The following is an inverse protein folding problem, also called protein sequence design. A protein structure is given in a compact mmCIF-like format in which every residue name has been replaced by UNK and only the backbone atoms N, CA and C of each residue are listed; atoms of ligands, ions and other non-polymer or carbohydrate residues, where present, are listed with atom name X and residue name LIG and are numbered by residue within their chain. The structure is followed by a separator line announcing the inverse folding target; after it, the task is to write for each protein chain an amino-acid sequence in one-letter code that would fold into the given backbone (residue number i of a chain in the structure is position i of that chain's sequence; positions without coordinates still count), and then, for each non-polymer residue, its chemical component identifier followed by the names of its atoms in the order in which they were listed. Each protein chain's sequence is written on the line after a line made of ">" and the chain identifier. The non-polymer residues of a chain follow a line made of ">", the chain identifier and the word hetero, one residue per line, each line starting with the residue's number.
data_IF_003188875459
#
_entry.id   IF_003188875459
#
_cell.length_a   1.000
_cell.length_b   1.000
_cell.length_c   1.000
_cell.angle_alpha   90.00
_cell.angle_beta   90.00
_cell.angle_gamma   90.00
#
_symmetry.space_group_name_H-M   'P 1'
#
loop_
_entity.id
_entity.type
_entity.pdbx_description
1 polymer ?
#
# COMPACT_ATOMS: atom_id res chain seq x y z
N UNK A 1 6.20 -7.29 -14.86
CA UNK A 1 6.09 -8.80 -15.92
C UNK A 1 4.07 -8.06 -15.79
N UNK A 2 4.14 -8.60 -16.72
CA UNK A 2 2.68 -8.26 -17.27
C UNK A 2 1.80 -9.89 -16.63
N UNK A 3 0.82 -9.32 -16.09
CA UNK A 3 0.01 -10.58 -15.64
C UNK A 3 -0.25 -11.65 -16.73
N UNK A 4 -0.55 -13.07 -16.59
CA UNK A 4 -1.23 -13.54 -17.87
C UNK A 4 -2.45 -14.55 -17.09
N UNK A 5 -3.08 -15.23 -17.82
CA UNK A 5 -4.45 -15.66 -17.68
C UNK A 5 -5.01 -14.52 -16.96
N UNK A 6 -5.48 -13.59 -17.43
CA UNK A 6 -6.46 -12.71 -16.60
C UNK A 6 -7.86 -13.38 -17.58
N UNK A 7 -9.11 -13.44 -16.19
CA UNK A 7 -10.36 -13.70 -16.90
C UNK A 7 -11.01 -12.72 -15.83
N UNK A 8 -11.90 -12.53 -16.73
CA UNK A 8 -13.40 -11.87 -15.59
C UNK A 8 -14.52 -12.88 -15.27
N UNK A 9 -14.74 -12.83 -14.08
CA UNK A 9 -15.13 -13.63 -13.39
C UNK A 9 -16.55 -12.84 -12.74
N UNK A 10 -16.76 -11.29 -13.81
CA UNK A 10 -17.95 -10.88 -13.07
C UNK A 10 -19.32 -11.93 -13.31
N UNK A 11 -20.34 -11.30 -12.79
CA UNK A 11 -21.33 -12.56 -11.91
C UNK A 11 -22.83 -11.95 -11.54
N UNK A 12 -24.05 -12.03 -11.50
CA UNK A 12 -24.90 -11.58 -10.64
C UNK A 12 -24.93 -12.77 -9.46
N UNK A 13 -24.76 -11.81 -8.28
CA UNK A 13 -25.27 -12.86 -7.19
C UNK A 13 -26.59 -12.46 -6.48
N UNK A 14 -27.83 -13.30 -6.64
CA UNK A 14 -29.13 -12.58 -6.16
C UNK A 14 -29.49 -11.27 -7.27
N UNK A 15 -29.57 -10.26 -6.38
CA UNK A 15 -29.83 -8.81 -7.30
C UNK A 15 -28.71 -8.08 -7.56
N UNK A 16 -27.36 -8.34 -6.46
CA UNK A 16 -26.05 -7.73 -6.88
C UNK A 16 -25.31 -8.09 -8.18
N UNK A 17 -24.67 -7.40 -8.84
CA UNK A 17 -23.77 -7.20 -9.69
C UNK A 17 -22.70 -7.44 -8.87
N UNK A 18 -21.75 -8.41 -8.74
CA UNK A 18 -20.02 -8.18 -8.65
C UNK A 18 -19.22 -8.51 -9.86
N UNK A 19 -18.66 -7.53 -9.68
CA UNK A 19 -17.43 -6.79 -11.12
C UNK A 19 -16.12 -7.64 -10.41
N UNK A 20 -15.97 -8.54 -10.97
CA UNK A 20 -14.29 -9.41 -10.86
C UNK A 20 -13.27 -9.71 -11.81
N UNK A 21 -11.76 -9.38 -11.51
CA UNK A 21 -11.47 -9.59 -12.57
C UNK A 21 -9.98 -10.47 -11.55
N UNK A 22 -9.54 -11.31 -12.01
CA UNK A 22 -8.30 -12.56 -11.99
C UNK A 22 -7.53 -12.57 -12.48
N UNK A 23 -5.96 -12.13 -12.44
CA UNK A 23 -4.96 -12.61 -13.03
C UNK A 23 -3.33 -13.37 -12.37
N UNK A 24 -2.75 -13.58 -12.84
CA UNK A 24 -1.94 -14.50 -12.39
C UNK A 24 -0.58 -13.61 -12.67
N UNK A 25 0.29 -13.07 -11.75
CA UNK A 25 2.00 -12.70 -12.70
C UNK A 25 2.95 -13.62 -11.61
N UNK A 26 4.04 -13.65 -12.35
CA UNK A 26 4.94 -14.60 -12.12
C UNK A 26 6.40 -13.93 -12.10
N UNK A 27 6.90 -14.01 -11.09
CA UNK A 27 8.90 -13.76 -11.40
C UNK A 27 9.23 -15.08 -11.11
N UNK A 28 10.27 -15.46 -12.49
CA UNK A 28 10.64 -16.88 -12.25
C UNK A 28 11.54 -16.52 -13.00
N UNK A 29 13.15 -17.56 -12.54
CA UNK A 29 14.81 -17.21 -12.93
C UNK A 29 14.65 -18.28 -13.06
N UNK A 30 15.63 -18.88 -14.32
CA UNK A 30 16.40 -20.39 -14.07
C UNK A 30 17.55 -20.22 -13.14
N UNK A 31 17.74 -21.03 -12.49
CA UNK A 31 18.36 -21.57 -10.85
C UNK A 31 17.75 -20.51 -10.10
N UNK A 32 16.89 -19.51 -9.95
CA UNK A 32 16.94 -18.36 -9.31
C UNK A 32 15.14 -18.35 -8.68
N UNK A 33 14.85 -17.50 -8.06
CA UNK A 33 13.18 -17.01 -7.08
C UNK A 33 12.54 -17.59 -8.02
N UNK A 34 11.01 -18.23 -7.57
CA UNK A 34 9.85 -18.53 -8.55
C UNK A 34 8.75 -18.11 -7.85
N UNK A 35 8.43 -17.08 -8.08
CA UNK A 35 7.47 -16.38 -7.10
C UNK A 35 5.99 -16.14 -7.87
N UNK A 36 4.95 -16.65 -7.50
CA UNK A 36 3.69 -16.42 -8.03
C UNK A 36 2.96 -15.74 -7.28
N UNK A 37 2.09 -14.70 -7.98
CA UNK A 37 1.17 -13.40 -6.77
C UNK A 37 -0.30 -13.94 -7.88
N UNK A 38 -0.96 -14.26 -7.43
CA UNK A 38 -2.22 -14.37 -7.98
C UNK A 38 -3.64 -13.33 -7.50
N UNK A 39 -3.88 -12.47 -8.24
CA UNK A 39 -4.27 -11.31 -7.86
C UNK A 39 -5.97 -11.03 -8.17
N UNK A 40 -6.78 -11.03 -7.34
CA UNK A 40 -8.25 -10.83 -7.84
C UNK A 40 -8.38 -9.31 -7.15
N UNK A 41 -9.11 -8.51 -8.19
CA UNK A 41 -9.99 -7.43 -8.17
C UNK A 41 -11.33 -7.58 -7.90
N UNK A 42 -11.95 -6.84 -6.91
CA UNK A 42 -13.62 -7.08 -6.82
C UNK A 42 -14.35 -6.31 -6.29
N UNK A 43 -15.48 -5.87 -6.85
CA UNK A 43 -16.28 -4.38 -6.30
C UNK A 43 -17.89 -5.10 -6.76
N UNK A 44 -18.63 -4.51 -5.73
CA UNK A 44 -19.99 -4.39 -6.63
C UNK A 44 -20.54 -3.61 -7.50
N UNK A 45 -21.36 -3.67 -7.92
CA UNK A 45 -21.62 -2.12 -9.16
C UNK A 45 -23.02 -1.25 -7.54
N UNK A 46 -22.43 0.21 -7.79
CA UNK A 46 -22.82 0.97 -6.93
C UNK A 46 -21.83 1.13 -5.87
N UNK A 47 -21.25 0.10 -5.93
CA UNK A 47 -20.22 0.39 -3.92
C UNK A 47 -19.27 1.33 -4.48
N UNK A 48 -18.51 2.08 -3.42
CA UNK A 48 -17.65 3.06 -3.27
C UNK A 48 -16.24 2.30 -2.77
N UNK A 49 -16.47 0.89 -2.43
CA UNK A 49 -15.22 -0.25 -2.10
C UNK A 49 -14.73 -0.52 -3.37
N UNK A 50 -13.77 -1.18 -3.02
CA UNK A 50 -12.67 -1.97 -4.12
C UNK A 50 -12.10 -3.26 -2.86
N UNK A 51 -11.77 -4.49 -3.21
CA UNK A 51 -11.51 -5.72 -2.87
C UNK A 51 -10.32 -5.98 -3.77
N UNK A 52 -8.79 -5.95 -2.81
CA UNK A 52 -7.51 -6.60 -3.78
C UNK A 52 -7.28 -8.12 -2.94
N UNK A 53 -7.26 -8.86 -3.39
CA UNK A 53 -6.70 -10.27 -3.02
C UNK A 53 -5.83 -10.93 -3.74
N UNK A 54 -4.75 -10.81 -2.90
CA UNK A 54 -3.47 -11.42 -3.87
C UNK A 54 -3.01 -12.40 -2.34
N UNK A 55 -2.81 -13.75 -3.02
CA UNK A 55 -2.26 -15.07 -2.69
C UNK A 55 -0.89 -15.26 -3.65
N UNK A 56 0.26 -15.37 -2.56
CA UNK A 56 1.81 -15.27 -2.91
C UNK A 56 2.30 -16.23 -2.62
N UNK A 57 2.81 -17.35 -3.83
CA UNK A 57 2.93 -18.74 -3.95
C UNK A 57 4.78 -18.86 -4.06
N UNK A 58 5.58 -19.56 -3.19
CA UNK A 58 6.80 -19.94 -3.75
C UNK A 58 6.75 -21.07 -4.32
N UNK A 59 6.63 -21.09 -5.91
CA UNK A 59 6.42 -22.43 -6.63
C UNK A 59 7.63 -22.88 -6.85
N UNK A 60 9.12 -22.48 -6.30
CA UNK A 60 10.10 -22.84 -6.14
C UNK A 60 10.38 -24.05 -5.52
N UNK A 61 11.46 -24.51 -5.38
CA UNK A 61 11.97 -25.58 -4.07
C UNK A 61 13.47 -25.20 -3.03
N UNK A 62 13.30 -23.94 -2.86
CA UNK A 62 14.16 -23.19 -1.90
C UNK A 62 13.20 -21.81 -1.10
N UNK A 63 13.70 -22.02 -0.30
CA UNK A 63 13.19 -20.43 0.36
C UNK A 63 13.30 -19.23 -0.29
N UNK A 64 12.35 -18.14 -1.01
CA UNK A 64 12.49 -16.96 -1.49
C UNK A 64 12.34 -16.11 -1.13
N UNK A 65 13.04 -14.61 -1.40
CA UNK A 65 12.96 -12.95 -0.16
C UNK A 65 10.91 -12.97 -1.45
N UNK A 66 10.42 -12.27 -0.23
CA UNK A 66 9.42 -11.65 -0.90
C UNK A 66 8.77 -10.18 -0.19
N UNK A 67 8.93 -9.69 -1.18
CA UNK A 67 8.53 -8.11 -0.84
C UNK A 67 7.61 -7.26 -1.84
N UNK A 68 6.03 -7.14 -0.76
CA UNK A 68 5.14 -6.76 -1.75
C UNK A 68 4.93 -5.45 -0.61
N UNK A 69 4.68 -3.92 -1.40
CA UNK A 69 4.16 -3.50 -1.23
C UNK A 69 2.75 -2.53 -2.09
N UNK A 70 1.74 -2.41 -1.60
CA UNK A 70 0.95 -1.50 -2.59
C UNK A 70 0.73 0.03 -2.30
N UNK A 71 0.72 0.22 -3.58
CA UNK A 71 1.15 1.86 -3.47
C UNK A 71 0.03 2.79 -3.99
N UNK A 72 -0.87 3.02 -2.99
CA UNK A 72 -2.14 4.13 -3.19
C UNK A 72 -1.67 5.24 -3.14
N UNK A 73 -1.93 6.01 -4.20
CA UNK A 73 -1.78 7.18 -4.25
C UNK A 73 -2.54 8.11 -4.33
N UNK A 74 -2.89 9.18 -3.52
CA UNK A 74 -3.66 10.66 -3.18
C UNK A 74 -3.68 11.91 -3.78
N UNK A 75 -4.06 12.16 -4.90
CA UNK A 75 -3.89 13.39 -5.07
C UNK A 75 -4.92 14.55 -5.16
N UNK A 76 -4.83 15.53 -5.71
CA UNK A 76 -5.81 16.66 -5.70
C UNK A 76 -7.07 16.44 -6.55
N UNK A 77 -8.18 16.62 -5.90
CA UNK A 77 -8.67 17.37 -4.88
C UNK A 77 -8.25 16.31 -3.53
N UNK A 78 -8.48 15.32 -3.10
CA UNK A 78 -8.66 14.89 -1.90
C UNK A 78 -7.16 15.43 -0.95
N UNK A 79 -6.29 15.27 -2.00
CA UNK A 79 -5.23 15.79 -1.10
C UNK A 79 -5.00 17.76 -1.22
N UNK A 80 -5.09 18.41 -0.25
CA UNK A 80 -5.07 20.05 -0.44
C UNK A 80 -4.48 19.97 1.16
N UNK A 81 -4.14 21.62 1.22
CA UNK A 81 -4.09 22.19 2.66
C UNK A 81 -5.09 22.14 3.46
N UNK A 82 -5.79 21.37 3.79
CA UNK A 82 -6.56 20.91 4.69
C UNK A 82 -6.64 19.55 5.01
N UNK A 83 -5.99 18.58 3.91
CA UNK A 83 -6.30 17.05 4.52
C UNK A 83 -5.36 17.37 5.40
N UNK A 84 -5.72 15.83 5.85
CA UNK A 84 -4.64 15.27 7.10
C UNK A 84 -4.78 13.48 6.84
N UNK A 85 -3.81 12.81 7.37
CA UNK A 85 -3.54 11.18 7.24
C UNK A 85 -3.85 10.65 8.84
N UNK A 86 -5.20 9.59 8.72
CA UNK A 86 -5.70 9.12 10.07
C UNK A 86 -4.86 7.84 9.92
N UNK A 87 -4.62 7.21 11.18
CA UNK A 87 -3.87 5.81 11.04
C UNK A 87 -4.23 5.37 12.52
N UNK A 88 -4.29 3.72 12.14
CA UNK A 88 -4.77 2.97 13.45
C UNK A 88 -3.67 3.45 14.02
N UNK A 89 -3.43 2.63 15.43
CA UNK A 89 -2.57 2.50 16.11
C UNK A 89 -1.28 2.14 15.74
N UNK A 90 -0.13 2.84 15.99
CA UNK A 90 1.10 2.51 15.07
C UNK A 90 2.51 3.49 16.10
N UNK A 91 3.70 2.60 15.31
CA UNK A 91 4.65 3.58 16.28
C UNK A 91 5.36 4.36 14.46
N UNK A 92 6.02 5.31 15.00
CA UNK A 92 6.08 5.97 13.42
C UNK A 92 8.22 6.46 13.61
N UNK A 93 8.35 5.97 12.39
CA UNK A 93 9.99 6.24 12.11
C UNK A 93 10.13 7.22 11.10
N UNK A 94 10.70 8.28 10.97
CA UNK A 94 11.29 9.03 9.80
C UNK A 94 12.61 7.92 9.12
N UNK A 95 12.58 7.31 7.34
CA UNK A 95 13.28 6.50 7.29
C UNK A 95 14.55 7.10 6.16
N UNK A 96 14.59 8.48 6.77
CA UNK A 96 15.75 9.34 6.23
C UNK A 96 16.51 10.57 7.21
N UNK A 97 17.34 10.98 7.17
CA UNK A 97 17.54 12.18 7.80
C UNK A 97 17.03 13.30 7.52
N UNK A 98 16.34 13.22 5.90
CA UNK A 98 15.53 14.67 5.68
C UNK A 98 14.21 14.50 5.85
N UNK A 99 13.60 13.31 6.36
CA UNK A 99 12.72 13.12 6.51
C UNK A 99 12.02 13.12 8.01
N UNK A 100 13.26 13.11 8.61
CA UNK A 100 13.21 13.28 10.36
C UNK A 100 12.71 14.43 10.30
N UNK A 101 13.38 15.62 10.06
CA UNK A 101 12.70 16.84 10.47
C UNK A 101 11.48 17.31 10.32
N UNK A 102 10.61 16.42 9.56
CA UNK A 102 9.26 16.54 8.96
C UNK A 102 8.20 15.49 9.88
N UNK A 103 9.01 15.01 11.14
CA UNK A 103 8.45 13.95 11.49
C UNK A 103 7.00 14.50 12.53
N UNK A 104 6.67 15.81 13.07
CA UNK A 104 5.60 16.62 13.57
C UNK A 104 4.56 16.97 13.12
N UNK A 105 5.19 17.35 11.69
CA UNK A 105 3.84 17.19 10.60
C UNK A 105 3.39 16.19 9.59
N UNK A 106 4.09 14.76 9.73
CA UNK A 106 3.76 13.93 8.69
C UNK A 106 2.68 13.77 8.37
N UNK A 107 1.41 13.53 9.38
CA UNK A 107 0.06 13.85 8.73
C UNK A 107 -0.50 14.96 8.52
N UNK A 108 -0.05 16.04 8.20
CA UNK A 108 -0.40 17.40 7.80
C UNK A 108 -0.10 17.99 6.88
N UNK A 109 -1.15 17.68 5.69
CA UNK A 109 -0.40 18.56 4.23
C UNK A 109 -0.57 20.11 3.93
N UNK A 110 0.18 20.44 3.37
CA UNK A 110 -0.11 22.06 2.99
C UNK A 110 0.08 22.03 1.24
N UNK A 111 -0.37 23.11 0.74
CA UNK A 111 -0.56 23.94 -0.10
C UNK A 111 0.93 23.40 -1.24
N UNK A 112 0.84 23.01 -3.03
CA UNK A 112 2.15 22.70 -3.00
C UNK A 112 3.35 23.94 -2.90
N UNK A 113 4.43 23.18 -2.16
CA UNK A 113 5.50 23.74 -2.28
C UNK A 113 6.90 24.05 -3.48
N UNK A 114 7.48 25.03 -4.22
CA UNK A 114 8.02 24.79 -4.91
C UNK A 114 8.94 24.21 -4.31
N UNK A 115 10.24 22.94 -5.13
CA UNK A 115 11.53 22.50 -4.52
C UNK A 115 11.54 22.02 -3.33
N UNK A 116 10.62 21.57 -3.09
CA UNK A 116 9.90 20.05 -2.42
C UNK A 116 10.45 19.03 -2.23
N UNK A 117 11.11 18.58 -1.10
CA UNK A 117 11.96 17.39 -1.49
C UNK A 117 10.85 16.42 -0.81
N UNK A 118 10.94 14.97 -1.57
CA UNK A 118 9.82 14.04 -0.72
C UNK A 118 10.41 13.48 0.71
N UNK A 119 9.62 13.75 1.40
CA UNK A 119 9.42 12.76 2.74
C UNK A 119 8.67 11.56 2.99
N UNK A 120 9.34 10.98 3.61
CA UNK A 120 9.47 8.89 3.72
C UNK A 120 9.12 8.99 5.36
N UNK A 121 7.82 8.36 5.36
CA UNK A 121 8.06 7.73 6.96
C UNK A 121 7.32 6.02 6.70
N UNK A 122 7.73 5.56 8.26
CA UNK A 122 7.76 4.11 7.77
C UNK A 122 6.67 4.11 9.39
N UNK A 123 5.70 3.64 9.11
CA UNK A 123 4.48 3.21 10.11
C UNK A 123 4.60 1.46 10.46
N UNK A 124 4.74 1.29 11.82
CA UNK A 124 4.71 -0.12 12.42
C UNK A 124 3.15 -0.18 12.70
N UNK A 125 2.53 -1.32 12.39
CA UNK A 125 0.92 -0.80 12.55
C UNK A 125 0.63 -1.95 13.39
N UNK A 126 0.03 -1.95 14.65
CA UNK A 126 -0.66 -2.90 15.25
C UNK A 126 -2.00 -3.23 14.97
N UNK A 127 -2.17 -4.44 14.56
CA UNK A 127 -3.55 -4.72 14.58
C UNK A 127 -4.75 -4.65 15.60
N UNK A 128 -5.98 -4.13 15.14
CA UNK A 128 -7.07 -4.31 15.32
C UNK A 128 -7.82 -5.59 16.04
N UNK A 129 -8.64 -5.37 16.97
CA UNK A 129 -9.07 -6.98 17.37
C UNK A 129 -9.24 -8.02 16.69
N UNK A 130 -9.71 -7.73 15.11
CA UNK A 130 -10.21 -8.32 13.80
C UNK A 130 -8.85 -8.92 13.14
N UNK A 131 -7.50 -8.30 13.23
CA UNK A 131 -6.23 -8.45 12.95
C UNK A 131 -5.80 -7.19 11.95
N UNK A 132 -6.99 -6.39 11.39
CA UNK A 132 -6.51 -4.93 10.25
C UNK A 132 -6.04 -3.91 10.91
N UNK A 133 -5.86 -3.04 10.09
CA UNK A 133 -5.29 -1.87 10.07
C UNK A 133 -5.89 -1.02 9.12
N UNK A 134 -5.70 0.27 9.90
CA UNK A 134 -6.61 1.43 8.61
C UNK A 134 -5.66 2.88 8.45
N UNK A 135 -5.81 3.56 7.15
CA UNK A 135 -5.02 4.49 7.12
C UNK A 135 -6.04 4.94 6.04
N UNK A 136 -6.50 6.25 6.38
CA UNK A 136 -7.74 6.92 5.59
C UNK A 136 -6.95 8.53 5.54
N UNK A 137 -6.73 9.18 4.02
CA UNK A 137 -6.47 10.35 3.86
C UNK A 137 -8.28 11.34 3.67
N UNK A 138 -7.87 11.88 4.63
CA UNK A 138 -9.21 12.77 4.72
C UNK A 138 -9.26 14.07 4.44
N UNK A 139 -10.39 14.64 3.31
CA UNK A 139 -9.89 16.10 2.98
C UNK A 139 -11.50 16.77 3.58
N UNK A 140 -11.69 17.43 4.64
CA UNK A 140 -12.73 17.76 5.55
C UNK A 140 -13.70 18.66 4.57
N UNK A 141 -13.07 19.42 3.84
CA UNK A 141 -13.53 20.44 2.92
C UNK A 141 -14.11 20.06 1.34
N UNK A 142 -14.01 18.61 1.30
CA UNK A 142 -14.42 18.23 -0.13
C UNK A 142 -15.45 17.48 -0.19
N UNK A 143 -16.63 17.89 -0.70
CA UNK A 143 -17.53 17.44 -0.98
C UNK A 143 -18.63 17.46 0.81
N UNK A 144 -18.18 18.44 1.10
CA UNK A 144 -18.97 18.13 3.07
C UNK A 144 -17.97 17.21 3.71
N UNK A 145 -16.86 16.69 3.37
CA UNK A 145 -16.36 15.86 4.05
C UNK A 145 -15.85 14.84 2.94
N UNK A 146 -14.90 14.16 2.24
CA UNK A 146 -14.59 13.20 1.99
C UNK A 146 -12.92 12.54 2.41
N UNK A 147 -12.92 11.17 2.64
CA UNK A 147 -12.16 10.18 3.24
C UNK A 147 -12.03 8.93 1.95
N UNK A 148 -10.78 8.68 1.37
CA UNK A 148 -10.11 7.31 1.09
C UNK A 148 -9.42 6.59 1.91
N UNK A 149 -9.94 5.76 1.96
CA UNK A 149 -9.66 5.05 3.39
C UNK A 149 -9.11 3.66 2.95
N UNK A 150 -7.77 3.26 3.03
CA UNK A 150 -7.10 1.94 3.17
C UNK A 150 -7.49 1.36 4.41
N UNK A 151 -7.86 -0.29 4.02
CA UNK A 151 -8.03 -1.35 5.54
C UNK A 151 -7.42 -2.35 4.55
N UNK A 152 -6.22 -2.93 5.56
CA UNK A 152 -5.65 -4.04 5.01
C UNK A 152 -5.01 -4.70 6.05
N UNK A 153 -4.80 -6.36 5.96
CA UNK A 153 -4.13 -7.34 7.05
C UNK A 153 -3.26 -7.40 7.74
N UNK A 154 -2.84 -6.83 9.22
CA UNK A 154 -1.96 -6.14 9.17
C UNK A 154 -0.91 -7.21 9.92
N UNK A 155 -0.75 -8.34 9.99
CA UNK A 155 -0.70 -9.59 9.82
C UNK A 155 0.25 -9.86 8.74
N UNK A 156 -0.41 -10.00 7.71
CA UNK A 156 0.25 -9.83 6.45
C UNK A 156 0.99 -8.56 5.95
N UNK A 157 1.06 -7.28 6.26
CA UNK A 157 1.39 -6.25 5.97
C UNK A 157 1.50 -5.57 7.45
N UNK A 158 2.68 -5.84 8.20
CA UNK A 158 2.59 -5.06 9.18
C UNK A 158 3.35 -3.69 9.13
N UNK A 159 3.31 -3.42 8.02
CA UNK A 159 3.97 -2.23 7.84
C UNK A 159 3.14 -0.90 6.71
N UNK A 160 3.09 0.29 7.07
CA UNK A 160 2.74 1.23 5.71
C UNK A 160 4.03 1.93 5.72
N UNK A 161 4.10 2.46 4.52
CA UNK A 161 5.14 3.22 3.95
C UNK A 161 3.68 4.88 3.63
N UNK A 162 4.39 6.09 4.29
CA UNK A 162 3.24 7.32 3.99
C UNK A 162 4.87 8.07 2.83
N UNK A 163 4.21 7.71 1.69
CA UNK A 163 5.01 8.80 0.76
C UNK A 163 4.70 9.80 0.78
N UNK A 164 5.09 11.42 1.06
CA UNK A 164 4.39 12.11 0.66
C UNK A 164 5.90 13.46 0.38
N UNK A 165 5.00 13.97 -0.93
CA UNK A 165 5.85 14.66 -1.81
C UNK A 165 4.40 16.15 -1.68
N UNK A 166 4.66 17.23 -1.41
CA UNK A 166 4.21 18.14 -1.33
C UNK A 166 4.54 19.48 -2.79
N UNK A 167 5.18 18.64 -3.49
CA UNK A 167 5.89 19.53 -4.45
C UNK A 167 5.36 20.38 -5.67
N UNK A 168 5.28 21.07 -6.42
CA UNK A 168 4.65 22.04 -6.66
C UNK A 168 4.78 21.35 -8.08
N UNK A 169 3.96 20.85 -9.05
CA UNK A 169 3.78 20.10 -10.18
C UNK A 169 3.84 18.58 -10.13
N UNK A 170 4.24 17.80 -8.68
CA UNK A 170 4.11 16.22 -8.15
C UNK A 170 3.64 16.34 -6.74
N UNK A 171 2.38 16.79 -6.86
CA UNK A 171 1.64 17.12 -5.71
C UNK A 171 0.68 15.70 -4.83
N UNK A 172 0.99 14.54 -4.39
CA UNK A 172 0.54 13.71 -3.98
C UNK A 172 1.53 12.97 -2.46
N UNK A 173 -0.23 12.10 -2.21
CA UNK A 173 0.81 11.18 -1.12
C UNK A 173 0.77 9.55 -1.43
N UNK A 174 1.29 8.82 -1.18
CA UNK A 174 1.39 7.40 -1.15
C UNK A 174 0.95 6.77 0.47
N UNK A 175 0.07 6.04 0.51
CA UNK A 175 -0.52 5.21 1.25
C UNK A 175 -0.39 3.77 1.03
N UNK A 176 0.92 3.22 1.88
CA UNK A 176 1.89 2.14 1.34
C UNK A 176 1.52 1.35 2.07
N UNK A 177 0.66 0.07 2.42
CA UNK A 177 0.44 -0.91 3.09
C UNK A 177 1.82 -1.76 2.09
N UNK A 178 2.47 -2.53 3.41
CA UNK A 178 4.17 -3.34 2.62
C UNK A 178 4.59 -4.39 4.38
N UNK A 179 5.14 -5.06 3.65
CA UNK A 179 5.24 -6.08 4.34
C UNK A 179 7.10 -5.68 5.06
N UNK A 180 7.67 -5.35 4.24
CA UNK A 180 9.16 -4.91 4.84
C UNK A 180 9.18 -3.46 4.26
N UNK A 181 10.26 -2.61 5.02
CA UNK A 181 10.42 -1.49 4.64
C UNK A 181 10.83 -1.40 3.48
N UNK A 182 11.00 0.18 2.64
CA UNK A 182 11.25 0.05 1.56
C UNK A 182 12.91 0.71 1.42
N UNK A 183 13.68 0.02 1.37
CA UNK A 183 15.15 -0.39 1.65
C UNK A 183 15.60 -1.32 0.74
N UNK A 184 16.65 -1.24 0.19
CA UNK A 184 17.64 -2.26 -0.49
C UNK A 184 17.26 -3.40 0.39
N UNK A 185 17.32 -4.55 -1.24
CA UNK A 185 17.18 -5.78 -0.45
C UNK A 185 18.35 -6.33 0.03
N UNK A 186 19.19 -6.06 -0.23
CA UNK A 186 20.66 -6.42 0.28
C UNK A 186 20.69 -6.10 1.72
N UNK A 187 20.33 -5.03 2.20
CA UNK A 187 20.43 -4.26 3.65
C UNK A 187 19.48 -4.77 4.36
N UNK A 188 18.45 -4.95 3.86
CA UNK A 188 17.32 -5.73 4.72
C UNK A 188 17.59 -6.91 4.53
N UNK A 189 18.38 -7.68 4.13
CA UNK A 189 18.98 -8.84 4.34
C UNK A 189 20.03 -8.81 5.13
N UNK A 190 20.68 -8.05 5.17
CA UNK A 190 22.12 -7.91 6.24
C UNK A 190 21.62 -7.90 8.00
N UNK A 191 19.84 -7.00 7.60
CA UNK A 191 19.57 -6.73 9.11
C UNK A 191 19.05 -7.53 9.14
N UNK A 192 18.42 -8.80 8.59
CA UNK A 192 17.52 -10.04 8.87
C UNK A 192 15.87 -9.33 8.76
N UNK A 193 15.75 -8.18 8.23
CA UNK A 193 14.46 -7.49 7.95
C UNK A 193 13.87 -8.03 7.04
N UNK A 194 14.16 -8.88 6.06
CA UNK A 194 14.03 -9.12 4.35
C UNK A 194 13.29 -10.55 4.39
N UNK A 195 11.51 -10.41 4.20
CA UNK A 195 10.80 -11.71 4.17
C UNK A 195 11.23 -12.55 3.39
N UNK A 196 10.66 -13.67 3.84
CA UNK A 196 10.36 -14.78 2.72
C UNK A 196 9.49 -15.68 2.94
N UNK A 197 9.41 -16.68 1.58
CA UNK A 197 8.69 -17.42 1.52
C UNK A 197 9.16 -18.53 1.75
N UNK A 198 8.86 -19.83 1.93
CA UNK A 198 9.05 -21.70 1.87
C UNK A 198 8.07 -21.45 0.65
N UNK A 199 8.90 -22.99 0.01
CA UNK A 199 8.46 -23.39 -0.63
C UNK A 199 6.82 -24.37 -0.94
#
# INVERSE_FOLDING_TARGET
>A
TPARQVCDLSRWEGDEYVLEVTGIIEESHLFGDKIRLTRTISTRMGSRSLTIRDVAENFGYRTAPFHILYHVNAGFPLLDACSYLVLSPCESEACDAHSAAGMEQMRIFTAPIPGFEEENFLHRMYPGPDGWATAAMVNPELEGGLALYVRFDARALPLLNEWKMMGQGDYVVGVEPCNAPCENRAILREQGRLPFLEP
#
